data_IF_141724764955
#
_entry.id   IF_141724764955
#
_cell.length_a   1.000
_cell.length_b   1.000
_cell.length_c   1.000
_cell.angle_alpha   90.00
_cell.angle_beta   90.00
_cell.angle_gamma   90.00
#
_symmetry.space_group_name_H-M   'P 1'
#
loop_
_entity.id
_entity.type
_entity.pdbx_description
1 polymer ?
#
# COMPACT_ATOMS: atom_id res chain seq x y z
N UNK A 1 -5.22 -10.59 -20.88
CA UNK A 1 -4.43 -12.29 -20.79
C UNK A 1 -5.58 -13.03 -20.92
N UNK A 2 -4.97 -14.76 -20.99
CA UNK A 2 -5.75 -15.88 -21.31
C UNK A 2 -4.54 -16.40 -20.10
N UNK A 3 -5.15 -16.23 -18.81
CA UNK A 3 -4.67 -17.26 -18.04
C UNK A 3 -4.79 -19.18 -18.36
N UNK A 4 -3.67 -20.05 -18.50
CA UNK A 4 -3.75 -21.13 -18.90
C UNK A 4 -3.88 -22.14 -17.48
N UNK A 5 -4.35 -23.00 -18.08
CA UNK A 5 -4.77 -23.93 -16.86
C UNK A 5 -3.70 -24.60 -15.72
N UNK A 6 -2.65 -24.45 -16.84
CA UNK A 6 -1.31 -24.46 -15.64
C UNK A 6 -1.11 -23.87 -14.76
N UNK A 7 -0.84 -22.14 -15.49
CA UNK A 7 -0.61 -21.37 -14.38
C UNK A 7 -1.20 -20.88 -13.08
N UNK A 8 -2.38 -21.20 -13.42
CA UNK A 8 -3.91 -21.25 -12.36
C UNK A 8 -3.65 -22.58 -11.44
N UNK A 9 -3.12 -23.91 -12.07
CA UNK A 9 -3.02 -24.97 -11.10
C UNK A 9 -1.80 -24.44 -9.87
N UNK A 10 -0.42 -24.15 -10.29
CA UNK A 10 0.84 -23.55 -10.02
C UNK A 10 0.34 -22.85 -8.88
N UNK A 11 -0.38 -21.69 -9.40
CA UNK A 11 -0.82 -20.57 -8.15
C UNK A 11 -1.42 -20.95 -7.46
N UNK A 12 -2.49 -22.15 -7.34
CA UNK A 12 -3.10 -22.90 -6.56
C UNK A 12 -2.61 -23.40 -5.71
N UNK A 13 -1.64 -24.08 -6.00
CA UNK A 13 -0.48 -25.14 -4.94
C UNK A 13 0.12 -24.42 -4.21
N UNK A 14 0.81 -23.41 -4.90
CA UNK A 14 0.96 -22.57 -3.92
C UNK A 14 0.30 -21.36 -2.63
N UNK A 15 -0.90 -21.27 -3.23
CA UNK A 15 -1.82 -20.71 -2.32
C UNK A 15 -2.29 -22.31 -1.21
N UNK A 16 -2.49 -23.29 -1.59
CA UNK A 16 -2.57 -24.31 -0.59
C UNK A 16 -1.23 -24.97 0.53
N UNK A 17 -0.20 -24.44 -0.40
CA UNK A 17 0.78 -24.47 0.76
C UNK A 17 0.70 -23.43 1.92
N UNK A 18 0.58 -22.17 1.24
CA UNK A 18 -0.05 -21.40 2.58
C UNK A 18 -0.78 -21.82 3.83
N UNK A 19 -2.19 -21.59 3.17
CA UNK A 19 -2.97 -22.37 4.39
C UNK A 19 -2.68 -23.64 4.72
N UNK A 20 -1.70 -25.01 4.30
CA UNK A 20 -1.77 -25.61 4.63
C UNK A 20 -0.70 -25.31 6.15
N UNK A 21 0.37 -24.13 5.97
CA UNK A 21 1.15 -23.20 7.47
C UNK A 21 0.51 -23.27 8.23
N UNK A 22 -1.10 -22.43 8.15
CA UNK A 22 -1.43 -21.88 8.94
C UNK A 22 -3.02 -22.81 8.98
N UNK A 23 -2.49 -23.85 8.83
CA UNK A 23 -4.01 -24.88 9.46
C UNK A 23 -4.50 -24.86 10.16
N UNK A 24 -4.35 -24.31 11.52
CA UNK A 24 -4.67 -23.68 12.73
C UNK A 24 -4.91 -22.67 13.50
N UNK A 25 -4.50 -22.07 12.52
CA UNK A 25 -4.49 -20.09 13.15
C UNK A 25 -6.20 -19.57 12.22
N UNK A 26 -6.56 -18.76 12.61
CA UNK A 26 -7.47 -17.99 12.33
C UNK A 26 -7.27 -16.97 10.77
N UNK A 27 -7.97 -16.93 9.84
CA UNK A 27 -7.68 -16.63 9.03
C UNK A 27 -7.37 -14.75 8.87
N UNK A 28 -7.94 -14.18 10.08
CA UNK A 28 -7.05 -12.91 10.87
C UNK A 28 -5.58 -13.06 10.80
N UNK A 29 -5.28 -13.83 11.83
CA UNK A 29 -3.94 -13.70 12.23
C UNK A 29 -3.40 -14.53 11.26
N UNK A 30 -3.40 -15.08 10.32
CA UNK A 30 -2.78 -15.23 9.19
C UNK A 30 -2.65 -14.14 8.46
N UNK A 31 -3.40 -13.75 7.92
CA UNK A 31 -3.57 -12.00 7.52
C UNK A 31 -2.59 -11.21 7.67
N UNK A 32 -2.96 -10.95 9.61
CA UNK A 32 -2.01 -9.98 9.95
C UNK A 32 -0.27 -10.37 9.55
N UNK A 33 -0.27 -11.38 10.26
CA UNK A 33 1.11 -12.19 9.75
C UNK A 33 1.84 -12.11 8.29
N UNK A 34 1.18 -12.29 7.22
CA UNK A 34 1.54 -12.27 6.04
C UNK A 34 2.10 -10.69 5.98
N UNK A 35 0.77 -9.90 5.66
CA UNK A 35 0.92 -8.25 6.49
C UNK A 35 2.30 -8.09 7.18
N UNK A 36 2.40 -8.06 8.26
CA UNK A 36 3.64 -7.73 8.22
C UNK A 36 5.05 -8.11 8.24
N UNK A 37 4.88 -9.55 7.62
CA UNK A 37 6.32 -10.34 6.37
C UNK A 37 6.28 -9.05 5.79
N UNK A 38 4.92 -8.90 4.97
CA UNK A 38 5.31 -8.45 3.24
C UNK A 38 5.44 -6.60 3.32
N UNK A 39 4.71 -6.64 4.43
CA UNK A 39 4.22 -4.78 4.46
C UNK A 39 5.71 -4.12 5.60
N UNK A 40 6.61 -4.66 6.60
CA UNK A 40 7.70 -4.68 7.51
C UNK A 40 9.03 -3.91 6.87
N UNK A 41 9.17 -2.80 6.57
CA UNK A 41 10.44 -2.61 6.46
C UNK A 41 12.05 -2.99 6.64
N UNK A 42 12.60 -4.02 6.47
CA UNK A 42 13.80 -4.28 7.48
C UNK A 42 14.14 -5.19 8.01
N UNK A 43 15.21 -6.48 7.97
CA UNK A 43 15.97 -7.33 8.26
C UNK A 43 15.12 -8.50 9.13
N UNK A 44 14.56 -9.43 8.78
CA UNK A 44 15.48 -10.88 9.35
C UNK A 44 15.99 -11.90 8.29
N UNK A 45 17.20 -11.79 8.05
CA UNK A 45 17.44 -12.54 8.00
C UNK A 45 17.29 -13.56 8.91
N UNK A 46 17.11 -15.04 7.88
CA UNK A 46 16.89 -16.38 9.05
C UNK A 46 17.98 -16.78 8.15
N UNK A 47 19.37 -17.17 8.98
CA UNK A 47 19.94 -18.37 9.39
C UNK A 47 19.54 -19.32 9.08
N UNK A 48 20.00 -20.29 8.11
CA UNK A 48 21.58 -21.31 8.62
C UNK A 48 21.58 -22.04 7.29
N UNK A 49 22.75 -21.47 6.49
CA UNK A 49 24.50 -22.24 6.28
C UNK A 49 25.39 -21.85 5.75
N UNK A 50 26.55 -21.38 6.05
CA UNK A 50 27.42 -21.46 6.05
C UNK A 50 28.42 -21.01 4.35
N UNK A 51 29.45 -19.62 4.50
CA UNK A 51 30.71 -19.96 4.40
C UNK A 51 31.57 -18.93 3.47
N UNK A 52 32.49 -18.40 4.13
CA UNK A 52 33.87 -17.51 3.43
C UNK A 52 33.22 -15.98 3.34
N UNK A 53 33.87 -15.34 4.03
CA UNK A 53 35.11 -15.05 4.48
C UNK A 53 35.91 -14.02 2.92
N UNK A 54 36.06 -12.65 2.87
CA UNK A 54 37.04 -11.79 3.70
C UNK A 54 36.50 -10.23 3.61
N UNK A 55 36.45 -9.14 4.27
CA UNK A 55 37.19 -8.08 4.90
C UNK A 55 37.23 -7.00 3.94
N UNK A 56 37.40 -5.66 4.38
CA UNK A 56 36.10 -4.17 4.54
C UNK A 56 36.98 -3.25 3.35
N UNK A 57 35.89 -1.88 3.50
CA UNK A 57 36.81 -0.58 3.49
C UNK A 57 36.00 -0.13 2.02
N UNK A 58 35.83 1.22 2.35
CA UNK A 58 35.55 1.80 2.89
C UNK A 58 35.54 3.62 2.27
N UNK A 59 34.36 4.94 2.82
CA UNK A 59 34.57 5.99 2.26
C UNK A 59 33.30 6.46 0.71
N UNK A 60 32.35 7.33 1.51
CA UNK A 60 31.84 8.45 0.49
C UNK A 60 33.02 9.25 0.06
N UNK A 61 32.73 10.63 -0.44
CA UNK A 61 31.62 11.16 -1.16
C UNK A 61 32.19 11.72 -2.64
N UNK A 62 30.81 12.73 -3.46
CA UNK A 62 31.06 13.35 -4.41
C UNK A 62 30.05 14.11 -4.96
N UNK A 63 30.04 15.01 -4.37
CA UNK A 63 28.89 16.14 -4.88
C UNK A 63 29.65 15.66 -6.91
N UNK A 64 28.46 15.82 -7.95
CA UNK A 64 27.85 16.60 -9.15
C UNK A 64 26.72 16.77 -9.41
N UNK A 65 26.22 18.47 -9.41
CA UNK A 65 25.24 18.60 -10.63
C UNK A 65 26.37 18.85 -11.60
N UNK A 66 25.55 19.93 -12.39
CA UNK A 66 24.67 19.35 -13.16
C UNK A 66 24.59 19.21 -15.01
N UNK A 67 23.91 18.27 -15.67
CA UNK A 67 23.85 18.13 -17.04
C UNK A 67 22.19 18.03 -17.78
N UNK A 68 21.77 18.69 -18.52
CA UNK A 68 20.20 18.86 -18.83
C UNK A 68 20.45 17.67 -20.17
N UNK A 69 19.51 16.76 -20.46
CA UNK A 69 19.34 16.47 -21.83
C UNK A 69 17.94 16.10 -21.69
N UNK A 70 17.39 16.55 -22.90
CA UNK A 70 15.83 16.67 -23.49
C UNK A 70 15.38 15.50 -23.72
N UNK A 71 14.62 15.12 -23.54
CA UNK A 71 13.82 13.86 -24.56
C UNK A 71 13.19 12.57 -23.41
N UNK A 72 11.52 12.82 -24.32
CA UNK A 72 11.03 11.64 -23.70
C UNK A 72 9.39 12.09 -23.10
N UNK A 73 8.07 12.44 -23.75
CA UNK A 73 7.07 12.25 -23.52
C UNK A 73 6.90 11.31 -22.22
N UNK A 74 7.17 11.06 -21.06
CA UNK A 74 7.29 10.51 -20.02
C UNK A 74 5.66 10.79 -18.86
N UNK A 75 4.51 9.89 -19.46
CA UNK A 75 3.19 9.75 -19.12
C UNK A 75 3.46 9.06 -17.69
N UNK A 76 3.88 9.84 -16.39
CA UNK A 76 3.94 9.71 -15.33
C UNK A 76 2.78 10.44 -14.78
N UNK A 77 1.58 9.97 -14.76
CA UNK A 77 0.37 10.94 -14.04
C UNK A 77 -0.47 10.28 -13.19
N UNK A 78 0.18 8.89 -12.89
CA UNK A 78 -0.77 7.91 -11.75
C UNK A 78 0.65 7.69 -10.65
N UNK A 79 0.13 7.82 -9.74
CA UNK A 79 0.33 7.37 -8.31
C UNK A 79 1.06 5.74 -8.50
N UNK A 80 2.39 5.32 -7.97
CA UNK A 80 3.26 3.95 -8.19
C UNK A 80 2.65 3.14 -6.59
N UNK A 81 1.94 2.41 -6.72
CA UNK A 81 1.70 1.42 -5.41
C UNK A 81 1.85 1.84 -4.04
N UNK A 82 3.44 1.67 -3.63
CA UNK A 82 4.10 2.63 -3.02
C UNK A 82 3.61 3.67 -2.24
N UNK A 83 3.54 4.50 -3.60
CA UNK A 83 2.95 5.92 -3.03
C UNK A 83 1.81 5.96 -2.65
N UNK A 84 0.71 5.04 -3.12
CA UNK A 84 -0.99 4.62 -3.04
C UNK A 84 -0.77 4.13 -0.98
N UNK A 85 0.17 3.04 -1.20
CA UNK A 85 -0.10 2.81 0.12
C UNK A 85 0.75 3.22 1.24
N UNK A 86 1.73 4.51 1.21
CA UNK A 86 1.97 5.60 1.95
C UNK A 86 0.60 6.57 2.11
N UNK A 87 0.16 7.03 0.89
CA UNK A 87 -1.07 8.23 1.35
C UNK A 87 -2.01 7.86 2.54
N UNK A 88 -1.92 6.11 1.76
CA UNK A 88 -3.08 5.31 3.03
C UNK A 88 -3.26 5.56 4.44
N UNK A 89 -1.96 5.52 4.48
CA UNK A 89 -1.31 5.48 6.18
C UNK A 89 -1.74 6.66 6.79
N UNK A 90 -1.05 7.75 5.39
CA UNK A 90 -1.21 9.40 6.33
C UNK A 90 -1.89 9.61 6.32
N UNK A 91 -3.22 9.20 5.60
CA UNK A 91 -4.78 9.97 5.67
C UNK A 91 -5.58 9.46 6.48
N UNK A 92 -5.08 7.96 7.06
CA UNK A 92 -5.70 7.06 8.04
C UNK A 92 -5.78 7.89 9.25
N UNK A 93 -4.25 8.23 9.03
CA UNK A 93 -4.19 8.84 10.38
C UNK A 93 -4.33 10.39 10.53
N UNK A 94 -5.09 11.19 9.90
CA UNK A 94 -5.46 12.44 9.61
C UNK A 94 -6.67 12.87 9.89
N UNK A 95 -7.02 13.96 10.66
CA UNK A 95 -8.68 14.47 10.82
C UNK A 95 -9.08 15.33 9.28
N UNK A 96 -9.63 15.18 8.68
CA UNK A 96 -10.71 15.06 8.38
C UNK A 96 -10.10 16.33 7.58
N UNK A 97 -9.96 17.61 7.90
CA UNK A 97 -9.14 18.94 7.50
C UNK A 97 -8.28 18.85 6.47
N UNK A 98 -7.44 17.93 7.66
CA UNK A 98 -5.82 17.88 7.58
C UNK A 98 -5.85 16.80 6.31
N UNK A 99 -6.43 15.97 5.95
CA UNK A 99 -6.17 14.66 4.76
C UNK A 99 -6.99 16.05 3.59
N UNK A 100 -8.07 16.50 3.80
CA UNK A 100 -8.40 17.52 2.44
C UNK A 100 -7.23 18.59 2.24
N UNK A 101 -6.45 19.09 3.22
CA UNK A 101 -5.32 19.64 2.81
C UNK A 101 -4.16 18.83 2.44
N UNK A 102 -4.08 18.05 2.60
CA UNK A 102 -2.71 16.75 2.42
C UNK A 102 -3.38 16.36 0.39
N UNK A 103 -4.16 15.86 0.41
CA UNK A 103 -4.56 15.04 -0.37
C UNK A 103 -5.23 16.76 -1.92
N UNK A 104 -5.24 18.04 -1.47
CA UNK A 104 -5.00 19.18 -2.50
C UNK A 104 -3.74 19.70 -2.91
N UNK A 105 -3.03 19.18 -2.54
CA UNK A 105 -1.67 18.85 -3.17
C UNK A 105 -1.07 17.84 -4.64
N UNK A 106 -2.42 17.04 -4.53
CA UNK A 106 -2.02 15.81 -5.96
C UNK A 106 -3.09 16.90 -6.89
N UNK A 107 -2.61 15.72 -8.13
CA UNK A 107 -3.37 15.98 -9.47
C UNK A 107 -4.66 15.27 -9.22
N UNK A 108 -5.63 15.86 -10.10
CA UNK A 108 -7.02 14.74 -10.47
C UNK A 108 -6.50 13.38 -10.83
N UNK A 109 -5.57 12.90 -11.72
CA UNK A 109 -5.49 12.00 -12.19
C UNK A 109 -4.69 11.08 -11.34
N UNK A 110 -3.70 11.71 -10.19
CA UNK A 110 -3.21 11.10 -9.33
C UNK A 110 -4.31 10.33 -8.07
N UNK A 111 -5.25 11.54 -7.62
CA UNK A 111 -6.45 10.92 -7.02
C UNK A 111 -7.52 10.09 -7.69
N UNK A 112 -7.59 10.23 -9.24
CA UNK A 112 -8.45 9.16 -9.40
C UNK A 112 -7.58 7.75 -9.21
N UNK A 113 -6.22 7.58 -9.92
CA UNK A 113 -5.77 6.29 -9.32
C UNK A 113 -5.70 5.94 -8.02
N UNK A 114 -5.50 6.90 -7.35
CA UNK A 114 -5.44 6.22 -5.41
C UNK A 114 -6.64 6.16 -4.92
N UNK A 115 -7.92 6.16 -5.73
CA UNK A 115 -8.87 6.38 -4.91
C UNK A 115 -9.47 5.18 -6.03
N UNK A 116 -9.05 4.36 -7.60
CA UNK A 116 -9.05 3.14 -8.41
C UNK A 116 -8.17 2.05 -7.70
N UNK A 117 -7.11 2.69 -6.70
CA UNK A 117 -6.26 1.64 -6.60
C UNK A 117 -6.95 0.96 -4.72
N UNK A 118 -7.68 2.06 -4.41
CA UNK A 118 -8.31 2.02 -2.42
C UNK A 118 -9.39 1.44 -2.47
N UNK A 119 -9.88 1.41 -4.27
CA UNK A 119 -11.51 0.94 -4.72
C UNK A 119 -12.66 1.65 -3.73
N UNK A 120 -12.43 2.68 -4.41
CA UNK A 120 -13.01 3.84 -3.50
C UNK A 120 -13.68 4.50 -4.75
N UNK A 121 -15.05 4.68 -4.33
CA UNK A 121 -15.99 5.25 -5.59
C UNK A 121 -15.68 6.42 -5.43
N UNK A 122 -15.05 7.20 -6.60
CA UNK A 122 -15.42 8.43 -6.93
C UNK A 122 -15.64 8.85 -8.15
N UNK A 123 -16.04 10.17 -8.71
CA UNK A 123 -16.75 10.51 -9.93
C UNK A 123 -15.77 11.19 -10.54
N UNK A 124 -14.95 10.79 -11.64
CA UNK A 124 -13.67 10.83 -12.15
C UNK A 124 -13.91 12.19 -13.05
N UNK A 125 -14.90 12.60 -13.62
CA UNK A 125 -15.27 13.73 -14.73
C UNK A 125 -15.87 15.04 -13.27
N UNK A 126 -15.66 15.22 -11.82
CA UNK A 126 -16.20 15.62 -11.32
C UNK A 126 -15.17 17.20 -10.87
N UNK A 127 -15.22 17.95 -10.25
CA UNK A 127 -13.87 19.03 -9.49
C UNK A 127 -13.60 18.34 -8.52
N UNK A 128 -11.87 18.62 -8.57
CA UNK A 128 -11.13 18.42 -7.41
C UNK A 128 -11.25 18.04 -6.32
N UNK A 129 -11.62 19.46 -5.47
CA UNK A 129 -12.45 19.03 -4.44
C UNK A 129 -13.76 18.52 -4.10
N UNK A 130 -14.92 17.54 -5.03
CA UNK A 130 -15.66 16.41 -4.79
C UNK A 130 -14.50 15.61 -4.64
N UNK A 131 -13.77 15.38 -5.22
CA UNK A 131 -13.00 13.92 -5.53
C UNK A 131 -12.56 13.72 -3.96
N UNK A 132 -11.74 14.92 -3.49
CA UNK A 132 -11.15 14.83 -2.20
C UNK A 132 -12.16 14.74 -1.20
N UNK A 133 -13.40 15.76 -1.38
CA UNK A 133 -14.15 15.22 -0.31
C UNK A 133 -15.04 13.54 -0.37
N UNK A 134 -14.97 13.01 -1.54
CA UNK A 134 -15.68 11.55 -1.53
C UNK A 134 -14.27 10.71 -0.78
N UNK A 135 -13.04 10.71 -1.19
CA UNK A 135 -12.17 9.88 -0.79
C UNK A 135 -12.20 10.24 0.90
N UNK A 136 -11.90 11.35 1.20
CA UNK A 136 -11.89 11.79 2.62
C UNK A 136 -12.97 11.16 3.61
N UNK A 137 -14.14 11.07 2.81
CA UNK A 137 -15.55 10.40 3.34
C UNK A 137 -15.08 9.21 3.60
N UNK A 138 -14.87 8.40 2.45
CA UNK A 138 -14.52 6.99 2.68
C UNK A 138 -14.12 6.60 4.01
N UNK A 139 -12.68 7.11 3.96
CA UNK A 139 -11.76 7.09 5.66
C UNK A 139 -12.37 7.66 6.82
N UNK A 140 -13.59 8.73 6.94
CA UNK A 140 -14.24 9.50 7.65
C UNK A 140 -15.13 8.21 8.41
N UNK A 141 -15.74 7.54 7.31
CA UNK A 141 -17.05 6.06 7.62
C UNK A 141 -16.19 5.34 8.07
N UNK A 142 -14.81 4.80 7.26
CA UNK A 142 -13.95 3.86 8.02
C UNK A 142 -13.58 3.62 9.36
N UNK A 143 -13.38 4.76 10.00
CA UNK A 143 -13.00 5.04 11.73
C UNK A 143 -13.67 5.07 12.30
N UNK A 144 -15.21 5.55 12.06
CA UNK A 144 -16.46 5.81 12.53
C UNK A 144 -16.67 3.96 12.44
N UNK A 145 -17.11 3.35 11.85
CA UNK A 145 -17.34 1.79 11.45
C UNK A 145 -16.96 1.00 12.85
N UNK A 146 -15.35 1.36 12.52
CA UNK A 146 -14.38 1.03 13.63
C UNK A 146 -14.66 1.17 15.34
N UNK A 147 -14.83 2.58 15.38
CA UNK A 147 -14.91 3.10 16.54
C UNK A 147 -16.98 2.46 17.13
N UNK A 148 -17.52 2.19 15.85
CA UNK A 148 -18.85 1.64 16.20
C UNK A 148 -18.80 -0.09 16.78
N UNK A 149 -17.82 -0.52 16.21
CA UNK A 149 -17.45 -1.95 16.20
C UNK A 149 -16.81 -2.24 17.55
N UNK A 150 -16.24 -1.38 18.28
CA UNK A 150 -15.49 -1.56 19.71
C UNK A 150 -16.29 -1.25 20.74
N UNK A 151 -17.75 -0.70 20.53
CA UNK A 151 -18.43 -0.55 21.46
C UNK A 151 -18.91 -1.48 22.03
N UNK A 152 -18.74 -1.75 23.93
CA UNK A 152 -19.26 -2.77 24.27
C UNK A 152 -20.71 -3.24 24.00
N UNK A 153 -21.13 -4.25 23.83
CA UNK A 153 -22.51 -4.56 23.77
C UNK A 153 -23.38 -4.00 24.78
N UNK A 154 -24.42 -3.27 24.95
CA UNK A 154 -25.29 -2.86 25.97
C UNK A 154 -25.79 -4.20 26.41
N UNK A 155 -25.23 -4.36 28.03
CA UNK A 155 -25.86 -5.57 28.74
C UNK A 155 -27.14 -4.83 29.12
N UNK A 156 -28.36 -5.36 28.62
CA UNK A 156 -29.88 -5.12 29.07
C UNK A 156 -30.31 -5.77 30.34
#
# INVERSE_FOLDING_TARGET
>A
MKLMVNEVLEVLMGVQKILQHYRGSKVTDMLDDIYLRCCAPENIQYSDREAGTDKPVNVLPAEAKPVVSKTGKKKRDSLNAEQCLHLREEIERLEREQAETLLNSYTIKQLCSFADWGSISVQKSARKEVIIGQITNHFGFRHLNMKMAQRPDMVR
#
